data_IF_339362020292
#
_entry.id   IF_339362020292
#
_cell.length_a   1.000
_cell.length_b   1.000
_cell.length_c   1.000
_cell.angle_alpha   90.00
_cell.angle_beta   90.00
_cell.angle_gamma   90.00
#
_symmetry.space_group_name_H-M   'P 1'
#
loop_
_entity.id
_entity.type
_entity.pdbx_description
1 polymer ?
#
# COMPACT_ATOMS: atom_id res chain seq x y z
N UNK A 1 -0.74 11.51 -34.37
CA UNK A 1 -0.36 10.94 -35.76
C UNK A 1 -0.13 9.60 -35.94
N UNK A 2 0.78 9.00 -35.00
CA UNK A 2 0.22 7.57 -34.83
C UNK A 2 -0.62 6.48 -34.81
N UNK A 3 -1.41 7.15 -33.74
CA UNK A 3 -3.09 6.02 -33.59
C UNK A 3 -3.45 5.66 -34.74
N UNK A 4 -3.61 6.39 -36.27
CA UNK A 4 -4.29 6.46 -37.62
C UNK A 4 -3.41 5.18 -37.79
N UNK A 5 -2.24 4.99 -37.90
CA UNK A 5 -1.45 3.52 -38.24
C UNK A 5 -1.72 2.60 -37.76
N UNK A 6 -1.94 2.34 -36.49
CA UNK A 6 -2.00 1.32 -35.23
C UNK A 6 -2.97 0.58 -35.95
N UNK A 7 -4.28 1.33 -36.74
CA UNK A 7 -5.33 0.24 -37.26
C UNK A 7 -4.81 -0.63 -38.21
N UNK A 8 -3.85 -0.62 -38.99
CA UNK A 8 -2.90 -0.91 -40.12
C UNK A 8 -2.20 -2.18 -39.64
N UNK A 9 -1.03 -2.09 -38.48
CA UNK A 9 -0.82 -2.96 -37.76
C UNK A 9 -1.68 -3.92 -37.27
N UNK A 10 -3.05 -4.33 -36.89
CA UNK A 10 -4.17 -5.21 -36.55
C UNK A 10 -4.01 -6.30 -37.29
N UNK A 11 -3.69 -5.94 -38.55
CA UNK A 11 -3.93 -6.79 -39.59
C UNK A 11 -2.58 -7.45 -40.34
N UNK A 12 -1.65 -7.36 -39.52
CA UNK A 12 -0.01 -7.91 -39.68
C UNK A 12 -0.07 -8.69 -38.21
N UNK A 13 -0.80 -9.88 -38.05
CA UNK A 13 0.09 -10.15 -36.28
C UNK A 13 1.47 -10.38 -36.38
N UNK A 14 2.37 -10.51 -37.21
CA UNK A 14 3.68 -11.03 -36.65
C UNK A 14 4.21 -9.76 -36.24
N UNK A 15 4.17 -8.51 -37.29
CA UNK A 15 4.59 -6.86 -37.45
C UNK A 15 4.17 -6.16 -36.20
N UNK A 16 2.47 -6.38 -35.52
CA UNK A 16 2.21 -5.90 -34.67
C UNK A 16 3.06 -6.42 -33.17
N UNK A 17 3.38 -7.88 -33.40
CA UNK A 17 4.25 -8.79 -31.93
C UNK A 17 5.26 -8.33 -31.89
N UNK A 18 6.14 -7.91 -33.00
CA UNK A 18 7.11 -7.37 -33.03
C UNK A 18 6.99 -5.98 -32.75
N UNK A 19 5.80 -5.05 -33.21
CA UNK A 19 5.94 -3.92 -32.21
C UNK A 19 5.20 -3.59 -30.39
N UNK A 20 4.70 -4.55 -30.22
CA UNK A 20 4.29 -4.95 -28.85
C UNK A 20 5.61 -5.25 -28.07
N UNK A 21 6.95 -6.16 -28.76
CA UNK A 21 7.97 -6.08 -27.80
C UNK A 21 9.27 -5.12 -27.79
N UNK A 22 8.76 -4.34 -29.22
CA UNK A 22 9.29 -2.71 -29.45
C UNK A 22 8.92 -1.49 -28.29
N UNK A 23 7.46 -1.56 -28.25
CA UNK A 23 7.10 -0.96 -27.62
C UNK A 23 7.22 -0.90 -25.62
N UNK A 24 7.04 -2.33 -25.28
CA UNK A 24 7.76 -3.25 -23.88
C UNK A 24 9.07 -2.80 -23.66
N UNK A 25 10.17 -2.86 -24.59
CA UNK A 25 11.61 -2.47 -24.80
C UNK A 25 11.68 -0.85 -24.59
N UNK A 26 10.91 -0.33 -25.16
CA UNK A 26 10.77 1.15 -25.13
C UNK A 26 10.33 1.77 -23.72
N UNK A 27 8.91 1.30 -23.26
CA UNK A 27 8.40 1.58 -21.85
C UNK A 27 9.52 0.68 -20.64
N UNK A 28 9.84 -0.09 -20.83
CA UNK A 28 11.08 -0.21 -20.08
C UNK A 28 12.61 0.03 -19.87
N UNK A 29 13.04 0.39 -20.63
CA UNK A 29 14.60 0.84 -20.58
C UNK A 29 14.65 2.67 -20.88
N UNK A 30 14.05 3.10 -21.35
CA UNK A 30 14.26 4.62 -22.05
C UNK A 30 14.51 5.19 -20.59
N UNK A 31 15.37 6.15 -20.74
CA UNK A 31 15.52 7.19 -19.90
C UNK A 31 14.88 8.33 -20.28
N UNK A 32 14.11 8.92 -20.76
CA UNK A 32 13.03 9.65 -21.15
C UNK A 32 11.88 9.49 -20.77
N UNK A 33 11.00 10.04 -19.53
CA UNK A 33 9.73 9.49 -19.17
C UNK A 33 8.74 9.63 -20.52
N UNK A 34 9.03 10.81 -21.55
CA UNK A 34 8.04 11.12 -22.17
C UNK A 34 7.93 9.98 -23.24
N UNK A 35 9.52 9.39 -23.26
CA UNK A 35 9.44 8.14 -24.79
C UNK A 35 8.24 7.05 -23.95
N UNK A 36 8.77 6.56 -22.85
CA UNK A 36 7.90 5.55 -21.85
C UNK A 36 6.51 5.86 -22.04
N UNK A 37 6.00 7.02 -21.75
CA UNK A 37 4.30 7.66 -21.46
C UNK A 37 4.25 7.31 -23.34
N UNK A 38 4.77 7.53 -23.85
CA UNK A 38 4.21 7.79 -25.53
C UNK A 38 4.25 5.81 -25.99
N UNK A 39 5.17 5.18 -25.50
CA UNK A 39 5.39 3.62 -25.66
C UNK A 39 4.13 3.16 -25.32
N UNK A 40 3.63 3.79 -24.42
CA UNK A 40 2.82 2.95 -23.16
C UNK A 40 1.36 3.46 -23.79
N UNK A 41 1.15 4.23 -24.19
CA UNK A 41 0.03 4.80 -24.74
C UNK A 41 0.23 4.19 -26.01
N UNK A 42 0.82 4.07 -27.07
CA UNK A 42 0.65 3.24 -27.98
C UNK A 42 0.53 1.88 -27.48
N UNK A 43 0.97 1.03 -26.50
CA UNK A 43 0.48 -0.39 -26.53
C UNK A 43 -0.71 -0.19 -26.17
N UNK A 44 -1.06 0.82 -25.15
CA UNK A 44 -2.86 0.93 -24.69
C UNK A 44 -3.65 0.96 -25.53
N UNK A 45 -3.47 1.41 -26.68
CA UNK A 45 -4.27 1.79 -27.77
C UNK A 45 -4.03 0.47 -28.64
N UNK A 46 -2.98 -0.32 -29.27
CA UNK A 46 -3.36 -1.64 -29.58
C UNK A 46 -3.36 -2.56 -28.74
N UNK A 47 -3.81 -2.47 -27.55
CA UNK A 47 -4.26 -3.64 -26.87
C UNK A 47 -5.65 -3.82 -27.01
N UNK A 48 -6.68 -2.39 -27.73
CA UNK A 48 -7.89 -2.73 -27.58
C UNK A 48 -8.19 -3.07 -29.44
N UNK A 49 -7.30 -3.15 -30.03
CA UNK A 49 -7.80 -3.86 -31.22
C UNK A 49 -7.70 -5.49 -31.30
N UNK A 50 -7.18 -6.24 -30.34
CA UNK A 50 -7.25 -7.72 -30.43
C UNK A 50 -6.93 -8.13 -28.47
N UNK A 51 -7.83 -9.42 -28.36
CA UNK A 51 -7.26 -10.05 -27.15
C UNK A 51 -6.08 -10.41 -26.91
N UNK A 52 -5.47 -10.81 -28.04
CA UNK A 52 -4.07 -11.29 -27.64
C UNK A 52 -3.30 -10.63 -27.74
N UNK A 53 -3.18 -9.27 -28.06
CA UNK A 53 -2.32 -7.96 -27.83
C UNK A 53 -2.84 -7.54 -26.33
N UNK A 54 -4.26 -7.61 -26.34
CA UNK A 54 -4.18 -7.38 -24.63
C UNK A 54 -3.35 -7.97 -23.91
N UNK A 55 -3.31 -9.25 -24.08
CA UNK A 55 -3.48 -10.57 -23.08
C UNK A 55 -1.57 -10.33 -23.06
N UNK A 56 -0.75 -9.74 -24.43
CA UNK A 56 0.82 -9.59 -24.45
C UNK A 56 1.41 -8.33 -23.62
N UNK A 57 -0.13 -7.11 -23.77
CA UNK A 57 0.44 -6.21 -23.11
C UNK A 57 -0.06 -6.01 -21.62
N UNK A 58 -1.09 -6.53 -20.91
CA UNK A 58 -1.04 -7.05 -19.33
C UNK A 58 0.28 -7.60 -19.34
N UNK A 59 0.46 -8.20 -19.49
CA UNK A 59 1.18 -9.45 -18.96
C UNK A 59 2.98 -8.63 -19.35
N UNK A 60 3.06 -8.20 -19.99
CA UNK A 60 4.78 -7.19 -20.58
C UNK A 60 4.85 -6.27 -19.75
N UNK A 61 3.35 -5.27 -19.70
CA UNK A 61 3.37 -4.16 -18.52
C UNK A 61 3.99 -4.08 -17.16
N UNK A 62 3.60 -5.73 -16.59
CA UNK A 62 3.69 -6.05 -15.54
C UNK A 62 5.33 -6.16 -15.28
N UNK A 63 5.45 -7.29 -16.02
CA UNK A 63 6.74 -7.89 -16.13
C UNK A 63 7.88 -6.59 -16.08
N UNK A 64 7.33 -5.85 -17.11
CA UNK A 64 8.62 -4.80 -17.11
C UNK A 64 8.43 -3.71 -16.14
N UNK A 65 7.58 -3.26 -15.50
CA UNK A 65 7.12 -2.91 -14.13
C UNK A 65 8.35 -3.96 -13.03
N UNK A 66 8.09 -4.58 -12.72
CA UNK A 66 8.65 -5.45 -11.89
C UNK A 66 10.31 -5.76 -12.05
N UNK A 67 10.33 -5.88 -13.43
CA UNK A 67 12.01 -5.78 -13.80
C UNK A 67 12.53 -4.39 -13.18
N UNK A 68 12.26 -3.19 -13.74
CA UNK A 68 12.61 -1.98 -12.98
C UNK A 68 12.38 -1.88 -12.04
N UNK A 69 11.44 -2.88 -10.89
CA UNK A 69 11.49 -2.39 -9.74
C UNK A 69 12.66 -3.36 -8.48
N UNK A 70 13.46 -4.20 -9.24
CA UNK A 70 14.41 -5.05 -8.39
C UNK A 70 15.69 -3.96 -7.75
N UNK A 71 16.07 -3.07 -8.21
CA UNK A 71 17.01 -2.02 -7.10
C UNK A 71 16.27 -0.69 -7.15
N UNK A 72 15.46 -0.34 -5.85
CA UNK A 72 14.85 1.03 -5.89
C UNK A 72 15.71 1.96 -5.51
N UNK A 73 15.52 3.22 -5.56
CA UNK A 73 16.45 4.60 -4.90
C UNK A 73 15.47 5.49 -5.10
N UNK A 74 15.84 6.12 -4.38
CA UNK A 74 15.34 8.07 -4.33
C UNK A 74 15.11 8.48 -5.60
N UNK A 75 15.99 8.11 -6.61
CA UNK A 75 16.16 8.75 -8.21
C UNK A 75 15.06 8.16 -8.76
N UNK A 76 15.40 6.43 -8.92
CA UNK A 76 14.60 6.11 -9.97
C UNK A 76 13.15 5.50 -9.36
N UNK A 77 12.69 5.96 -7.60
CA UNK A 77 11.25 5.74 -7.35
C UNK A 77 10.30 6.10 -8.09
N UNK A 78 10.45 7.45 -8.43
CA UNK A 78 9.19 7.96 -9.20
C UNK A 78 9.07 7.69 -10.47
N UNK A 79 10.09 7.22 -11.13
CA UNK A 79 9.57 6.22 -12.55
C UNK A 79 9.04 4.90 -12.17
N UNK A 80 9.74 4.19 -11.41
CA UNK A 80 8.86 3.44 -10.95
C UNK A 80 7.25 3.37 -10.67
N UNK A 81 7.07 4.41 -9.92
CA UNK A 81 6.06 4.57 -9.39
C UNK A 81 4.90 5.09 -11.08
N UNK A 82 5.42 6.08 -12.04
CA UNK A 82 4.74 6.53 -13.37
C UNK A 82 4.20 5.24 -14.19
N UNK A 83 5.68 3.94 -14.11
CA UNK A 83 5.01 2.69 -14.77
C UNK A 83 4.02 1.95 -13.59
N UNK A 84 3.63 2.03 -12.70
CA UNK A 84 2.69 1.38 -11.69
C UNK A 84 1.29 2.04 -12.26
N UNK A 85 1.62 3.35 -12.17
CA UNK A 85 0.02 3.74 -12.79
C UNK A 85 -0.36 3.71 -14.22
N UNK A 86 0.27 3.40 -15.00
CA UNK A 86 0.37 3.11 -16.08
C UNK A 86 -0.34 1.69 -16.77
N UNK A 87 0.36 0.84 -15.90
CA UNK A 87 0.19 -0.47 -15.45
C UNK A 87 -1.08 -0.87 -15.12
N UNK A 88 -1.54 0.51 -13.73
CA UNK A 88 -3.04 0.13 -13.21
C UNK A 88 -3.75 0.57 -14.31
N UNK A 89 -3.55 1.64 -15.08
CA UNK A 89 -4.34 1.97 -16.03
C UNK A 89 -4.61 1.10 -17.22
N UNK A 90 -3.89 0.42 -17.53
CA UNK A 90 -3.95 -0.97 -18.21
C UNK A 90 -4.98 -2.05 -17.85
N UNK A 91 -4.88 -2.80 -16.87
CA UNK A 91 -5.54 -3.17 -16.13
C UNK A 91 -6.96 -2.98 -16.55
N UNK A 92 -7.50 -1.52 -16.56
CA UNK A 92 -8.61 -1.32 -16.43
C UNK A 92 -10.00 -1.69 -17.69
N UNK A 93 -9.16 -1.72 -18.54
CA UNK A 93 -9.09 -1.82 -20.22
C UNK A 93 -10.75 -2.94 -20.40
N UNK A 94 -10.20 -4.22 -19.62
CA UNK A 94 -10.86 -5.17 -19.57
C UNK A 94 -10.63 -6.08 -18.03
N UNK A 95 -11.97 -6.52 -17.45
CA UNK A 95 -11.79 -6.94 -16.09
C UNK A 95 -11.67 -8.57 -15.99
N UNK A 96 -12.16 -8.90 -16.95
CA UNK A 96 -12.25 -10.45 -17.44
C UNK A 96 -10.56 -11.10 -17.50
N UNK A 97 -9.94 -10.01 -18.75
CA UNK A 97 -8.47 -10.62 -19.26
C UNK A 97 -7.37 -10.44 -17.39
N UNK A 98 -7.82 -9.32 -17.10
CA UNK A 98 -7.46 -8.43 -16.06
C UNK A 98 -7.51 -9.47 -14.51
N UNK A 99 -8.89 -10.17 -14.80
CA UNK A 99 -8.95 -10.99 -13.57
C UNK A 99 -8.13 -12.19 -13.50
N UNK A 100 -7.83 -12.79 -14.93
CA UNK A 100 -6.88 -13.98 -15.30
C UNK A 100 -5.27 -13.84 -14.59
N UNK A 101 -5.23 -12.51 -15.78
CA UNK A 101 -3.62 -12.21 -15.03
C UNK A 101 -3.31 -11.95 -13.70
N UNK A 102 -4.14 -11.22 -12.90
CA UNK A 102 -4.09 -10.55 -11.64
C UNK A 102 -3.91 -12.06 -10.74
N UNK A 103 -5.09 -13.19 -11.02
CA UNK A 103 -5.03 -14.31 -9.95
C UNK A 103 -4.05 -15.17 -10.18
N UNK A 104 -3.56 -15.34 -11.42
CA UNK A 104 -1.71 -15.95 -11.67
C UNK A 104 -0.89 -15.40 -11.19
N UNK A 105 -0.55 -13.87 -11.21
CA UNK A 105 0.05 -13.27 -10.31
C UNK A 105 0.37 -13.36 -8.92
N UNK A 106 -0.60 -12.98 -8.21
CA UNK A 106 -1.28 -13.29 -6.90
C UNK A 106 -0.82 -14.67 -5.99
N UNK A 107 -1.44 -15.81 -7.02
CA UNK A 107 -0.95 -17.13 -6.63
C UNK A 107 0.56 -17.05 -6.71
N UNK A 108 1.36 -16.62 -7.94
CA UNK A 108 2.32 -17.02 -7.33
C UNK A 108 3.43 -16.02 -6.07
N UNK A 109 2.18 -15.12 -5.80
CA UNK A 109 3.47 -14.18 -4.82
C UNK A 109 2.68 -15.46 -3.63
N UNK A 110 1.44 -16.13 -3.21
CA UNK A 110 1.53 -16.92 -2.40
C UNK A 110 2.34 -18.31 -2.19
N UNK A 111 2.69 -19.10 -3.49
CA UNK A 111 3.95 -20.03 -3.81
C UNK A 111 4.37 -19.49 -3.26
N UNK A 112 5.21 -18.28 -3.44
CA UNK A 112 6.40 -17.74 -2.66
C UNK A 112 6.56 -18.10 -1.47
N UNK A 113 5.62 -17.43 -0.17
CA UNK A 113 5.54 -17.04 0.70
C UNK A 113 4.98 -18.34 1.58
N UNK A 114 4.72 -19.34 0.78
CA UNK A 114 4.17 -20.74 1.14
C UNK A 114 5.23 -21.21 1.29
N UNK A 115 6.24 -21.25 0.49
CA UNK A 115 7.61 -21.67 0.17
C UNK A 115 9.07 -21.70 1.72
N UNK A 116 8.46 -20.14 1.49
CA UNK A 116 9.57 -19.44 3.00
C UNK A 116 8.69 -20.30 4.29
N UNK A 117 7.33 -20.02 4.65
CA UNK A 117 6.76 -20.36 5.43
C UNK A 117 7.08 -21.93 5.76
N UNK A 118 7.09 -23.07 4.62
CA UNK A 118 7.72 -24.79 4.88
C UNK A 118 9.25 -24.65 4.83
N UNK A 119 9.78 -24.25 4.25
CA UNK A 119 11.35 -23.87 3.94
C UNK A 119 12.12 -22.90 4.53
N UNK A 120 12.73 -23.25 5.50
CA UNK A 120 13.01 -21.66 6.69
C UNK A 120 14.60 -21.32 6.33
N UNK A 121 14.90 -20.76 4.82
CA UNK A 121 16.17 -21.39 4.44
C UNK A 121 15.83 -19.63 4.11
N UNK A 122 17.76 -19.17 3.72
CA UNK A 122 17.70 -17.73 3.85
C UNK A 122 17.52 -17.36 2.44
N UNK A 123 16.97 -18.47 1.62
CA UNK A 123 17.22 -18.37 0.30
C UNK A 123 15.49 -18.15 -0.26
N UNK A 124 14.78 -19.05 0.76
CA UNK A 124 13.96 -19.08 0.49
C UNK A 124 13.18 -17.91 0.71
N UNK A 125 13.31 -17.08 2.01
CA UNK A 125 12.89 -15.79 2.40
C UNK A 125 13.42 -14.97 1.75
N UNK A 126 14.57 -14.59 0.94
CA UNK A 126 15.11 -14.22 -0.52
C UNK A 126 13.72 -13.64 -1.38
N UNK A 127 12.86 -14.68 -1.64
CA UNK A 127 12.05 -15.17 -2.75
C UNK A 127 10.83 -13.74 -2.33
N UNK A 128 11.03 -13.19 -1.39
CA UNK A 128 9.60 -12.75 -0.83
C UNK A 128 9.70 -11.55 0.00
N UNK A 129 11.56 -11.44 0.51
CA UNK A 129 11.64 -10.59 0.74
C UNK A 129 13.10 -9.52 0.26
N UNK A 130 11.96 -9.27 -0.90
CA UNK A 130 13.05 -8.31 -2.04
C UNK A 130 11.89 -7.46 -2.90
N UNK A 131 12.48 -6.33 -3.30
CA UNK A 131 11.69 -5.01 -3.89
C UNK A 131 10.90 -5.67 -4.76
N UNK A 132 10.98 -6.67 -5.73
CA UNK A 132 10.27 -7.31 -6.84
C UNK A 132 8.72 -7.82 -5.99
N UNK A 133 9.24 -8.74 -5.17
CA UNK A 133 7.70 -8.76 -4.82
C UNK A 133 6.80 -8.04 -3.49
N UNK A 134 7.64 -6.75 -2.88
CA UNK A 134 7.32 -5.81 -2.36
C UNK A 134 6.18 -4.67 -3.33
N UNK A 135 7.23 -4.86 -4.40
CA UNK A 135 6.85 -4.16 -6.14
C UNK A 135 5.49 -4.66 -6.22
N UNK A 136 5.39 -5.93 -6.54
CA UNK A 136 4.33 -6.38 -7.03
C UNK A 136 2.76 -6.42 -5.94
N UNK A 137 3.07 -6.37 -4.68
CA UNK A 137 2.13 -6.02 -3.88
C UNK A 137 1.65 -4.60 -3.83
N UNK A 138 2.32 -3.60 -3.99
CA UNK A 138 1.77 -2.37 -3.97
C UNK A 138 0.97 -2.36 -5.27
N UNK A 139 1.69 -2.93 -6.54
CA UNK A 139 0.82 -2.61 -7.91
C UNK A 139 -0.73 -3.72 -7.77
N UNK A 140 -0.52 -4.36 -7.15
CA UNK A 140 -2.10 -5.44 -7.19
C UNK A 140 -2.89 -4.76 -6.19
N UNK A 141 -2.39 -3.91 -5.22
CA UNK A 141 -3.28 -2.86 -4.15
C UNK A 141 -3.72 -1.54 -5.00
N UNK A 142 -2.70 -0.94 -5.75
CA UNK A 142 -3.16 -0.22 -6.37
C UNK A 142 -4.33 -0.43 -7.66
N UNK A 143 -4.15 -1.58 -8.09
CA UNK A 143 -5.30 -1.89 -8.87
C UNK A 143 -6.67 -2.75 -8.32
N UNK A 144 -6.57 -2.99 -6.94
CA UNK A 144 -7.94 -3.40 -6.34
C UNK A 144 -8.39 -2.21 -6.06
N UNK A 145 -7.50 -1.11 -5.74
CA UNK A 145 -8.12 0.22 -4.56
C UNK A 145 -8.93 0.78 -6.03
N UNK A 146 -8.60 1.17 -7.23
CA UNK A 146 -8.68 1.82 -8.32
C UNK A 146 -10.08 1.06 -8.95
N UNK A 147 -10.14 -0.58 -9.11
CA UNK A 147 -11.43 -0.91 -10.08
C UNK A 147 -12.38 -1.97 -8.91
N UNK A 148 -12.30 -1.71 -7.69
CA UNK A 148 -13.04 -2.55 -6.16
C UNK A 148 -13.77 -1.33 -5.33
N UNK A 149 -13.44 0.33 -6.02
CA UNK A 149 -13.73 1.06 -5.20
C UNK A 149 -15.46 0.79 -4.42
N UNK A 150 -15.51 1.21 -3.27
CA UNK A 150 -17.19 0.66 -2.70
C UNK A 150 -18.40 1.34 -3.22
N UNK A 151 -17.80 2.76 -3.52
CA UNK A 151 -18.76 3.57 -4.23
C UNK A 151 -19.02 4.00 -5.57
N UNK A 152 -18.22 3.13 -6.20
CA UNK A 152 -17.72 2.99 -8.34
C UNK A 152 -18.80 1.65 -8.08
N UNK A 153 -18.69 0.46 -7.56
CA UNK A 153 -19.87 -0.59 -7.31
C UNK A 153 -21.04 -0.41 -6.66
N UNK A 154 -20.97 0.56 -6.10
CA UNK A 154 -22.59 1.12 -5.71
C UNK A 154 -23.46 1.20 -7.19
N UNK A 155 -23.00 1.89 -8.01
CA UNK A 155 -23.08 2.51 -9.26
C UNK A 155 -23.31 1.79 -10.53
N UNK A 156 -22.07 1.13 -10.67
CA UNK A 156 -21.60 0.26 -11.78
C UNK A 156 -22.12 -1.33 -11.53
N UNK A 157 -22.03 -1.86 -10.08
CA UNK A 157 -22.06 -3.61 -10.19
C UNK A 157 -20.43 -3.23 -9.28
N UNK A 158 -20.89 -4.83 -8.47
CA UNK A 158 -19.48 -5.24 -8.43
C UNK A 158 -18.45 -5.48 -9.42
N UNK A 159 -17.66 -5.13 -8.76
CA UNK A 159 -16.19 -5.23 -10.14
C UNK A 159 -15.68 -6.95 -9.75
N UNK A 160 -15.48 -7.12 -11.12
CA UNK A 160 -15.27 -8.78 -11.37
C UNK A 160 -13.59 -9.09 -10.53
N UNK A 161 -12.83 -8.07 -10.11
CA UNK A 161 -12.11 -8.00 -9.29
C UNK A 161 -12.12 -8.08 -8.00
N UNK A 162 -13.07 -7.85 -7.49
CA UNK A 162 -13.38 -8.16 -6.35
C UNK A 162 -13.25 -9.42 -5.43
N UNK A 163 -13.28 -10.10 -5.97
CA UNK A 163 -12.89 -11.90 -5.26
C UNK A 163 -11.50 -12.01 -4.78
N UNK A 164 -10.48 -11.06 -5.65
CA UNK A 164 -9.13 -11.44 -5.42
C UNK A 164 -8.39 -10.09 -4.24
N UNK A 165 -9.39 -9.34 -3.70
CA UNK A 165 -8.77 -9.16 -2.31
C UNK A 165 -8.76 -10.12 -1.34
N UNK A 166 -9.42 -10.74 -1.09
CA UNK A 166 -9.06 -12.09 -0.03
C UNK A 166 -7.83 -12.79 -0.07
N UNK A 167 -7.50 -12.98 -1.35
CA UNK A 167 -5.69 -13.93 -1.80
C UNK A 167 -4.95 -13.22 -1.48
N UNK A 168 -5.40 -11.55 -1.64
CA UNK A 168 -4.08 -10.66 -1.57
C UNK A 168 -4.22 -9.82 -0.53
N UNK A 169 -4.77 -9.85 0.30
CA UNK A 169 -4.91 -9.73 1.92
C UNK A 169 -4.17 -11.17 2.51
N UNK A 170 -4.48 -11.99 2.54
CA UNK A 170 -4.16 -13.00 2.86
C UNK A 170 -2.37 -13.23 2.28
N UNK A 171 -2.19 -13.42 1.65
CA UNK A 171 -0.13 -12.89 1.41
C UNK A 171 0.26 -11.69 1.84
N UNK A 172 -0.28 -10.81 1.86
CA UNK A 172 0.17 -9.65 2.34
C UNK A 172 0.31 -9.92 3.81
N UNK A 173 -0.43 -9.85 4.30
CA UNK A 173 -0.43 -10.60 5.83
C UNK A 173 0.43 -11.82 6.37
N UNK A 174 0.14 -12.87 5.42
CA UNK A 174 1.42 -13.79 5.71
C UNK A 174 3.07 -13.17 5.57
N UNK A 175 3.11 -12.16 4.76
CA UNK A 175 4.04 -11.65 4.35
C UNK A 175 4.69 -10.61 5.71
N UNK A 176 3.93 -9.73 6.41
CA UNK A 176 3.99 -9.19 7.55
C UNK A 176 4.77 -9.86 8.45
N UNK A 177 3.99 -11.39 8.49
CA UNK A 177 4.25 -12.21 9.74
C UNK A 177 5.47 -12.98 9.25
N UNK A 178 6.02 -13.26 8.42
CA UNK A 178 6.96 -14.02 8.43
C UNK A 178 8.46 -14.13 9.37
N UNK A 179 8.91 -13.03 9.38
CA UNK A 179 10.19 -12.88 10.08
C UNK A 179 9.89 -12.06 11.53
N UNK A 180 9.92 -12.06 12.63
CA UNK A 180 9.30 -11.05 13.62
C UNK A 180 11.05 -10.32 13.97
N UNK A 181 11.47 -9.29 13.34
CA UNK A 181 12.45 -8.72 13.46
C UNK A 181 12.73 -7.53 12.99
N UNK A 182 13.38 -6.10 14.21
CA UNK A 182 13.31 -4.93 13.55
C UNK A 182 13.95 -4.73 12.31
N UNK A 183 14.67 -5.85 11.64
CA UNK A 183 15.54 -5.57 10.68
C UNK A 183 14.50 -5.41 9.50
N UNK A 184 13.52 -6.06 9.53
CA UNK A 184 12.34 -5.97 8.65
C UNK A 184 10.84 -4.97 8.41
N UNK A 185 10.98 -4.31 9.88
CA UNK A 185 10.13 -3.09 9.80
C UNK A 185 9.92 -2.47 8.56
N UNK A 186 10.98 -1.67 8.24
CA UNK A 186 10.61 -1.25 6.82
C UNK A 186 9.81 -1.60 5.78
N UNK A 187 10.32 -3.14 4.99
CA UNK A 187 9.53 -4.10 4.64
C UNK A 187 7.98 -4.09 5.15
N UNK A 188 7.75 -4.35 6.19
CA UNK A 188 6.36 -4.07 7.09
C UNK A 188 5.66 -3.26 6.50
N UNK A 189 6.06 -1.93 6.64
CA UNK A 189 5.11 -0.87 6.82
C UNK A 189 4.51 -0.53 5.35
N UNK A 190 5.88 -1.16 4.27
CA UNK A 190 5.45 -1.40 2.74
C UNK A 190 4.20 -1.83 2.83
N UNK A 191 3.92 -2.89 3.27
CA UNK A 191 2.77 -4.32 3.13
C UNK A 191 1.71 -3.25 4.03
N UNK A 192 1.75 -2.57 4.86
CA UNK A 192 1.09 -1.87 5.52
C UNK A 192 0.47 -1.31 4.93
N UNK A 193 1.15 -0.53 4.48
CA UNK A 193 1.11 0.94 3.89
C UNK A 193 0.17 0.60 2.15
N UNK A 194 0.55 -0.70 1.46
CA UNK A 194 -0.44 -1.61 0.43
C UNK A 194 -1.84 -1.78 1.15
N UNK A 195 -2.32 -2.24 2.48
CA UNK A 195 -3.34 -2.81 2.62
C UNK A 195 -4.48 -1.69 3.46
N UNK A 196 -3.78 -0.20 4.23
CA UNK A 196 -4.60 0.58 4.27
C UNK A 196 -5.49 1.04 3.20
N UNK A 197 -4.98 1.50 2.29
CA UNK A 197 -5.79 2.01 0.81
C UNK A 197 -6.74 0.90 0.38
N UNK A 198 -6.34 -0.02 0.53
CA UNK A 198 -7.33 -1.26 0.41
C UNK A 198 -9.00 -1.11 1.14
N UNK A 199 -8.58 -1.08 2.43
CA UNK A 199 -9.51 -0.59 3.61
C UNK A 199 -10.38 0.32 2.96
N UNK A 200 -9.72 1.49 2.73
CA UNK A 200 -10.30 3.01 2.61
C UNK A 200 -11.33 2.87 1.41
N UNK A 201 -10.77 1.93 0.19
CA UNK A 201 -11.56 1.96 -1.48
C UNK A 201 -12.63 1.15 -1.21
N UNK A 202 -11.70 -0.18 -0.69
CA UNK A 202 -13.00 -1.23 -0.68
C UNK A 202 -14.21 -1.50 0.40
N UNK A 203 -13.95 -0.56 1.10
CA UNK A 203 -14.51 -0.76 2.52
C UNK A 203 -14.28 -2.38 3.76
N UNK A 204 -13.52 -3.19 2.92
CA UNK A 204 -13.20 -4.35 3.71
C UNK A 204 -12.36 -4.13 4.80
N UNK A 205 -12.77 -4.56 5.93
CA UNK A 205 -11.99 -4.71 7.12
C UNK A 205 -10.64 -5.63 7.62
N UNK A 206 -9.27 -4.72 7.83
CA UNK A 206 -8.61 -6.00 7.35
C UNK A 206 -7.38 -5.75 9.03
N UNK A 207 -7.54 -6.52 9.84
CA UNK A 207 -6.72 -6.07 11.23
C UNK A 207 -5.44 -5.86 10.76
N UNK A 208 -5.14 -4.60 10.96
CA UNK A 208 -3.73 -3.83 10.69
C UNK A 208 -3.11 -3.36 11.90
N UNK A 209 -3.88 -3.14 13.00
CA UNK A 209 -3.87 -2.32 14.21
C UNK A 209 -2.07 -3.67 14.98
N UNK A 210 -2.48 -4.99 15.19
CA UNK A 210 -1.82 -5.87 15.80
C UNK A 210 -0.31 -6.09 15.39
N UNK A 211 -0.16 -5.60 14.12
CA UNK A 211 1.49 -5.44 13.21
C UNK A 211 1.81 -4.31 13.77
N UNK A 212 0.95 -3.50 13.76
CA UNK A 212 1.67 -1.49 14.64
C UNK A 212 2.01 -2.21 16.38
N UNK A 213 1.11 -3.00 16.76
CA UNK A 213 1.75 -3.36 18.19
C UNK A 213 2.72 -4.08 18.19
N UNK A 214 2.91 -5.52 17.57
CA UNK A 214 4.04 -5.73 17.39
C UNK A 214 5.13 -5.18 17.38
N UNK A 215 4.90 -4.11 16.47
CA UNK A 215 6.49 -2.93 16.14
C UNK A 215 6.61 -2.58 17.25
N UNK A 216 5.54 -1.69 18.24
CA UNK A 216 5.43 -1.27 19.65
C UNK A 216 6.09 -2.09 20.42
N UNK A 217 6.25 -3.00 20.72
CA UNK A 217 6.45 -4.66 21.41
C UNK A 217 7.87 -4.54 21.18
N UNK A 218 8.62 -4.77 20.18
CA UNK A 218 10.04 -4.85 19.96
C UNK A 218 11.33 -3.44 21.08
N UNK A 219 12.14 -4.53 20.81
CA UNK A 219 13.29 -3.52 21.94
C UNK A 219 13.63 -2.28 21.07
N UNK A 220 13.14 -1.91 20.10
CA UNK A 220 13.38 -0.47 19.35
C UNK A 220 12.55 0.53 20.27
N UNK A 221 11.70 -0.03 20.76
CA UNK A 221 10.54 0.89 21.63
C UNK A 221 10.65 0.64 22.91
N UNK A 222 11.24 -0.55 23.59
CA UNK A 222 11.05 -0.78 24.94
C UNK A 222 12.36 -0.38 25.50
N UNK A 223 13.73 -0.06 24.45
CA UNK A 223 15.26 0.08 24.98
C UNK A 223 15.38 1.62 24.37
N UNK A 224 16.66 2.08 25.85
CA UNK A 224 17.21 3.41 25.05
C UNK A 224 17.85 2.86 23.78
N UNK A 225 18.04 4.71 22.87
CA UNK A 225 18.65 4.54 22.07
C UNK A 225 20.11 4.15 22.46
N UNK A 226 21.03 3.56 20.80
CA UNK A 226 22.17 4.20 21.05
C UNK A 226 22.65 5.09 20.45
N UNK A 227 23.86 5.42 21.08
CA UNK A 227 24.61 7.03 20.28
C UNK A 227 24.76 6.19 18.20
N UNK A 228 24.40 7.21 17.96
CA UNK A 228 24.65 7.06 16.70
C UNK A 228 24.87 8.21 15.50
N UNK A 229 25.77 8.41 14.74
CA UNK A 229 26.57 9.77 13.57
C UNK A 229 25.22 8.96 12.31
N UNK A 230 24.87 7.92 12.16
CA UNK A 230 24.33 7.41 10.72
C UNK A 230 23.16 8.44 10.45
N UNK A 231 23.02 8.51 9.29
CA UNK A 231 21.82 9.87 8.91
C UNK A 231 20.37 8.74 9.00
N UNK A 232 19.28 9.45 8.95
CA UNK A 232 18.23 8.61 8.57
C UNK A 232 17.96 8.08 7.81
N UNK A 233 17.30 6.68 7.91
CA UNK A 233 16.67 5.95 7.16
C UNK A 233 15.76 5.99 6.12
N UNK A 234 15.96 6.07 4.73
CA UNK A 234 14.65 6.25 3.76
C UNK A 234 13.75 4.79 3.82
N UNK A 235 12.77 4.83 4.63
CA UNK A 235 11.89 4.06 4.13
C UNK A 235 11.08 3.77 2.86
N UNK A 236 11.04 4.90 2.03
CA UNK A 236 10.05 4.81 0.79
C UNK A 236 10.81 3.39 0.12
N UNK A 237 12.23 3.20 0.50
CA UNK A 237 13.51 2.77 -0.88
C UNK A 237 13.53 1.35 -0.27
N UNK A 238 13.93 1.16 0.87
CA UNK A 238 14.60 0.09 1.96
C UNK A 238 13.80 -0.67 2.54
N UNK A 239 13.96 -2.19 2.14
CA UNK A 239 13.08 -2.92 2.49
C UNK A 239 13.43 -3.63 4.08
N UNK A 240 14.79 -3.43 4.31
CA UNK A 240 15.65 -3.86 5.30
C UNK A 240 16.28 -2.96 5.91
N UNK A 241 16.34 -2.86 6.98
CA UNK A 241 17.42 -1.86 7.89
C UNK A 241 18.81 -2.88 8.02
N UNK A 242 19.87 -1.75 7.89
CA UNK A 242 21.14 -2.43 8.28
C UNK A 242 21.37 -2.39 9.89
N UNK A 243 22.49 -3.52 9.56
CA UNK A 243 22.58 -3.70 11.22
C UNK A 243 23.10 -2.62 12.30
N UNK A 244 23.70 -1.64 11.80
CA UNK A 244 24.41 0.06 12.20
C UNK A 244 23.11 0.33 12.41
N UNK A 245 21.66 0.47 11.90
CA UNK A 245 21.12 1.37 12.05
C UNK A 245 19.96 0.92 13.24
N UNK A 246 19.99 -0.48 13.53
CA UNK A 246 19.39 -1.00 14.53
C UNK A 246 19.82 -0.27 16.05
N UNK A 247 18.24 0.13 16.83
CA UNK A 247 18.48 0.74 18.25
C UNK A 247 19.41 2.14 18.07
N UNK A 248 19.45 2.78 17.20
CA UNK A 248 19.95 4.42 16.94
C UNK A 248 18.54 5.27 17.03
N UNK A 249 18.98 6.15 17.38
CA UNK A 249 17.71 7.56 17.37
C UNK A 249 16.89 7.45 16.41
N UNK A 250 18.22 7.93 15.21
CA UNK A 250 17.36 8.05 13.79
C UNK A 250 16.57 7.06 13.06
N UNK A 251 16.17 5.92 13.59
CA UNK A 251 16.15 4.68 13.51
C UNK A 251 14.45 4.33 14.12
N UNK A 252 14.57 4.70 15.68
CA UNK A 252 13.59 4.96 16.86
C UNK A 252 12.52 6.06 16.30
N UNK A 253 13.34 7.40 15.95
CA UNK A 253 12.59 8.75 15.19
C UNK A 253 11.60 7.78 14.09
N UNK A 254 12.35 7.32 13.32
CA UNK A 254 11.61 7.32 12.09
C UNK A 254 10.66 6.58 12.01
N UNK A 255 10.82 5.68 12.76
CA UNK A 255 9.78 4.24 13.52
C UNK A 255 8.63 4.58 13.82
N UNK A 256 8.88 5.79 15.37
CA UNK A 256 7.93 6.52 16.15
C UNK A 256 6.68 7.25 14.88
N UNK A 257 7.70 7.96 13.98
CA UNK A 257 6.61 8.65 13.35
C UNK A 257 5.63 7.89 12.34
N UNK A 258 6.67 6.19 11.85
CA UNK A 258 6.17 5.81 10.91
C UNK A 258 4.84 4.85 11.40
N UNK A 259 5.18 4.81 12.78
CA UNK A 259 3.58 3.66 13.56
C UNK A 259 2.97 4.68 13.78
N UNK A 260 3.03 6.01 13.71
CA UNK A 260 1.90 7.05 14.11
C UNK A 260 1.29 7.44 12.93
N UNK A 261 1.65 7.74 11.60
CA UNK A 261 1.26 7.59 10.70
C UNK A 261 0.13 6.56 10.21
N UNK A 262 0.66 5.03 10.48
CA UNK A 262 -0.07 4.13 9.83
C UNK A 262 -1.19 3.82 11.03
N UNK A 263 -0.97 4.46 12.73
CA UNK A 263 -2.43 4.08 13.15
C UNK A 263 -3.78 5.02 12.76
N UNK A 264 -3.28 6.09 12.38
CA UNK A 264 -3.66 7.60 12.02
C UNK A 264 -4.70 7.29 10.75
N UNK A 265 -3.48 6.88 10.00
CA UNK A 265 -4.46 6.57 8.10
C UNK A 265 -5.32 5.37 8.40
N UNK A 266 -4.85 4.21 9.29
CA UNK A 266 -5.66 3.05 9.73
C UNK A 266 -7.19 3.01 10.42
N UNK A 267 -7.26 3.94 11.81
CA UNK A 267 -8.17 4.19 12.03
C UNK A 267 -8.84 5.51 11.64
N UNK A 268 -8.60 6.33 10.90
CA UNK A 268 -9.30 7.32 10.42
C UNK A 268 -10.19 6.86 9.16
N UNK A 269 -10.00 5.41 8.62
CA UNK A 269 -10.82 4.29 7.93
C UNK A 269 -11.70 4.02 8.43
N UNK A 270 -11.73 3.69 9.70
CA UNK A 270 -12.80 3.15 10.20
C UNK A 270 -13.91 4.26 11.25
N UNK A 271 -12.92 5.94 11.11
CA UNK A 271 -13.54 6.63 11.87
C UNK A 271 -14.74 7.27 11.80
N UNK A 272 -16.05 6.36 10.26
CA UNK A 272 -17.21 7.01 10.51
C UNK A 272 -17.96 5.39 10.53
N UNK A 273 -17.35 4.42 10.98
CA UNK A 273 -18.19 3.07 11.48
C UNK A 273 -18.71 3.33 12.63
N UNK A 274 -20.07 2.73 12.92
CA UNK A 274 -20.69 2.68 13.59
C UNK A 274 -19.73 1.28 14.46
N UNK A 275 -19.05 0.30 14.84
CA UNK A 275 -18.35 -0.39 15.02
C UNK A 275 -17.35 0.29 16.10
N UNK A 276 -16.76 1.23 15.50
CA UNK A 276 -15.82 2.36 15.71
C UNK A 276 -15.07 2.34 17.25
N UNK A 277 -15.74 2.45 18.28
CA UNK A 277 -15.60 2.14 19.64
C UNK A 277 -15.73 1.00 20.27
N UNK A 278 -15.94 -0.23 19.64
CA UNK A 278 -15.57 -1.65 20.18
C UNK A 278 -14.36 -1.85 19.74
N UNK A 279 -14.31 -1.60 18.25
CA UNK A 279 -13.15 -2.06 17.29
C UNK A 279 -11.76 -1.48 18.02
N UNK A 280 -11.79 -0.27 18.43
CA UNK A 280 -10.39 0.42 18.89
C UNK A 280 -10.29 0.01 20.15
N UNK A 281 -11.24 -0.68 20.91
CA UNK A 281 -11.11 -1.13 22.57
C UNK A 281 -9.22 -1.85 22.78
N UNK A 282 -9.43 -2.66 22.05
CA UNK A 282 -8.22 -3.60 22.62
C UNK A 282 -6.98 -2.60 22.78
N UNK A 283 -6.85 -1.83 21.07
CA UNK A 283 -5.45 -1.29 20.52
C UNK A 283 -5.41 -0.06 21.90
N UNK A 284 -6.13 0.88 22.23
CA UNK A 284 -6.76 1.57 23.30
C UNK A 284 -6.04 0.66 24.29
N UNK A 285 -6.42 -0.25 24.79
CA UNK A 285 -6.47 -0.78 26.23
C UNK A 285 -4.20 -1.07 26.07
N UNK A 286 -4.35 -1.53 24.90
CA UNK A 286 -3.21 -1.92 24.53
C UNK A 286 -1.80 -0.69 24.98
N UNK A 287 -2.37 0.76 24.04
CA UNK A 287 -1.48 1.93 24.11
C UNK A 287 -1.02 2.45 25.71
N UNK A 288 -2.22 2.68 26.58
CA UNK A 288 -2.25 2.66 27.73
C UNK A 288 -0.93 1.69 28.30
N UNK A 289 -1.07 0.79 28.68
CA UNK A 289 -0.44 -0.36 29.34
C UNK A 289 1.48 0.28 28.39
N UNK A 290 1.33 0.28 27.45
CA UNK A 290 2.44 0.72 26.79
C UNK A 290 3.06 2.05 27.39
N UNK A 291 2.45 3.05 27.42
CA UNK A 291 2.37 4.28 27.72
C UNK A 291 3.19 4.36 29.10
N UNK A 292 1.86 3.43 30.14
CA UNK A 292 2.60 3.12 31.71
C UNK A 292 4.33 2.62 31.94
N UNK A 293 4.01 1.74 31.08
CA UNK A 293 5.37 0.72 30.86
C UNK A 293 6.35 1.56 30.16
N UNK A 294 6.27 2.46 29.28
CA UNK A 294 7.37 3.45 28.59
C UNK A 294 7.83 4.53 29.47
N UNK A 295 7.05 4.93 30.30
CA UNK A 295 7.44 5.93 31.48
C UNK A 295 8.37 6.23 31.90
N UNK A 296 9.11 7.50 31.46
CA UNK A 296 9.17 8.66 31.10
C UNK A 296 9.61 8.75 29.82
N UNK A 297 9.98 7.42 28.78
CA UNK A 297 10.56 7.55 27.27
C UNK A 297 9.17 7.79 26.55
N UNK A 298 8.08 7.58 26.67
CA UNK A 298 6.87 7.31 25.72
C UNK A 298 7.10 8.02 24.63
N UNK A 299 7.15 7.77 23.52
CA UNK A 299 6.97 8.64 22.36
C UNK A 299 5.27 9.42 22.52
N UNK A 300 5.57 10.34 22.08
CA UNK A 300 4.54 12.00 22.53
C UNK A 300 3.27 11.48 21.33
N UNK A 301 3.41 11.04 20.59
CA UNK A 301 2.49 10.36 19.14
C UNK A 301 1.73 9.43 20.44
N UNK A 302 1.82 8.58 21.16
CA UNK A 302 1.42 7.49 21.63
C UNK A 302 -0.25 8.26 22.82
N UNK A 303 0.27 9.21 23.44
CA UNK A 303 -1.18 10.50 24.17
C UNK A 303 -1.93 10.93 23.38
N UNK A 304 -1.19 11.62 22.09
CA UNK A 304 -2.29 12.32 21.36
C UNK A 304 -2.86 11.10 20.42
N UNK A 305 -2.20 10.17 20.18
CA UNK A 305 -3.39 8.81 19.40
C UNK A 305 -4.83 8.71 20.12
N UNK A 306 -4.27 8.24 21.74
CA UNK A 306 -5.07 8.07 22.91
C UNK A 306 -6.26 9.14 22.97
N UNK A 307 -5.75 9.93 22.39
CA UNK A 307 -6.52 11.21 22.80
C UNK A 307 -7.79 11.31 21.35
N UNK A 308 -6.85 11.36 20.90
CA UNK A 308 -7.93 11.68 19.34
C UNK A 308 -8.86 10.33 19.03
N UNK A 309 -8.38 9.18 19.52
CA UNK A 309 -9.28 7.79 19.59
C UNK A 309 -10.46 8.02 20.50
N UNK A 310 -9.87 8.68 21.53
CA UNK A 310 -11.12 9.06 22.69
C UNK A 310 -12.31 10.11 21.92
N UNK A 311 -11.90 10.86 21.47
CA UNK A 311 -12.19 11.82 20.35
C UNK A 311 -13.83 11.58 19.71
N UNK A 312 -12.91 10.47 18.81
CA UNK A 312 -13.45 9.84 17.79
C UNK A 312 -14.83 9.02 18.12
N UNK A 313 -14.10 8.29 19.17
CA UNK A 313 -15.43 7.31 19.96
C UNK A 313 -16.40 8.35 20.24
N UNK A 314 -16.56 9.25 21.41
CA UNK A 314 -17.10 10.04 21.89
C UNK A 314 -18.60 11.07 20.86
N UNK A 315 -17.47 10.83 19.58
CA UNK A 315 -18.50 11.59 18.31
C UNK A 315 -19.40 10.41 17.86
N UNK A 316 -18.98 9.61 17.59
CA UNK A 316 -19.64 8.11 17.16
C UNK A 316 -20.72 7.59 17.97
N UNK A 317 -20.61 7.55 19.16
CA UNK A 317 -21.47 7.76 20.42
C UNK A 317 -22.41 8.20 20.12
N UNK A 318 -21.89 9.33 20.14
CA UNK A 318 -23.20 10.73 20.35
C UNK A 318 -24.22 10.57 19.05
N UNK A 319 -23.50 10.02 17.47
CA UNK A 319 -24.65 9.56 16.55
C UNK A 319 -25.25 8.59 17.12
N UNK A 320 -24.62 7.25 17.64
CA UNK A 320 -25.66 6.01 17.56
C UNK A 320 -26.42 6.35 18.61
N UNK A 321 -26.32 7.42 19.75
CA UNK A 321 -27.47 7.58 20.85
C UNK A 321 -28.76 7.89 19.71
N UNK A 322 -29.08 8.23 18.57
CA UNK A 322 -29.66 8.67 17.68
C UNK A 322 -30.11 7.89 17.17
N UNK A 323 -29.68 6.37 16.78
CA UNK A 323 -29.81 5.80 15.83
C UNK A 323 -31.36 4.95 16.14
N UNK A 324 -32.00 4.62 15.43
CA UNK A 324 -33.12 4.16 15.19
C UNK A 324 -33.70 2.74 14.35
N UNK A 325 -32.78 2.29 13.86
CA UNK A 325 -32.84 1.16 13.31
C UNK A 325 -32.22 -0.10 14.04
N UNK A 326 -32.28 -1.47 13.99
CA UNK A 326 -31.77 -2.91 14.81
C UNK A 326 -30.62 -3.19 13.70
N UNK A 327 -29.54 -3.54 14.46
CA UNK A 327 -28.08 -4.22 14.01
C UNK A 327 -28.99 -5.29 12.45
N UNK A 328 -29.71 -5.63 12.57
CA UNK A 328 -30.40 -6.67 11.30
C UNK A 328 -30.16 -5.54 10.12
N UNK A 329 -30.36 -4.42 10.04
CA UNK A 329 -30.85 -3.28 9.26
C UNK A 329 -29.50 -3.19 8.19
N UNK A 330 -28.95 -4.35 7.65
CA UNK A 330 -27.59 -3.51 6.69
C UNK A 330 -27.38 -2.50 6.32
N UNK A 331 -28.64 -2.22 5.82
CA UNK A 331 -28.77 -1.32 4.53
C UNK A 331 -28.35 0.53 5.08
N UNK A 332 -29.09 0.21 6.45
CA UNK A 332 -29.33 1.88 7.46
C UNK A 332 -27.57 1.81 8.41
N UNK A 333 -27.08 0.36 8.45
CA UNK A 333 -25.46 0.15 8.96
C UNK A 333 -24.48 0.44 8.26
N UNK A 334 -25.15 0.52 6.65
CA UNK A 334 -24.05 0.82 5.67
C UNK A 334 -24.35 2.56 5.75
N UNK A 335 -24.82 3.25 5.69
CA UNK A 335 -25.75 4.69 5.71
C UNK A 335 -24.95 5.12 6.59
N UNK A 336 -24.67 4.64 7.90
CA UNK A 336 -24.72 5.13 9.32
C UNK A 336 -22.88 6.49 8.80
N UNK A 337 -23.30 7.76 9.50
CA UNK A 337 -22.21 8.53 8.94
C UNK A 337 -21.83 8.79 7.76
N UNK A 338 -22.65 8.12 6.69
CA UNK A 338 -21.31 8.10 5.17
C UNK A 338 -21.57 9.47 5.19
N UNK A 339 -22.65 10.98 5.09
CA UNK A 339 -22.14 12.18 4.49
C UNK A 339 -21.11 13.08 5.72
N UNK A 340 -20.52 12.11 6.75
CA UNK A 340 -19.33 12.86 7.00
C UNK A 340 -18.21 12.16 6.28
N UNK A 341 -17.77 13.50 6.09
CA UNK A 341 -16.40 13.62 5.48
C UNK A 341 -15.47 13.02 7.05
N UNK A 342 -14.69 12.28 5.84
CA UNK A 342 -13.56 11.30 7.39
C UNK A 342 -12.43 12.71 7.66
N UNK A 343 -12.34 13.43 6.68
CA UNK A 343 -11.48 14.22 7.42
C UNK A 343 -11.64 15.34 7.93
N UNK A 344 -13.13 15.02 8.29
CA UNK A 344 -14.01 15.92 9.71
C UNK A 344 -13.55 15.41 11.10
N UNK A 345 -13.46 14.15 10.73
CA UNK A 345 -13.36 13.55 12.18
C UNK A 345 -11.85 13.55 12.97
N UNK A 346 -12.24 13.77 14.25
CA UNK A 346 -10.65 13.76 15.29
C UNK A 346 -9.64 13.13 14.64
N UNK A 347 -9.75 12.44 14.73
CA UNK A 347 -8.75 11.08 13.91
C UNK A 347 -8.41 11.37 12.69
N UNK A 348 -9.31 11.50 11.49
CA UNK A 348 -9.05 12.38 10.12
C UNK A 348 -8.33 13.11 9.99
N UNK A 349 -8.91 14.49 10.95
CA UNK A 349 -8.33 15.70 10.66
C UNK A 349 -6.44 15.45 11.72
N UNK A 350 -6.21 14.76 12.44
CA UNK A 350 -5.11 14.51 12.51
C UNK A 350 -4.03 14.02 11.81
N UNK A 351 -4.70 12.78 11.03
CA UNK A 351 -3.62 12.09 10.03
C UNK A 351 -3.28 13.21 8.51
N UNK A 352 -4.34 14.08 8.47
CA UNK A 352 -4.28 14.67 7.02
C UNK A 352 -3.37 16.14 7.64
N UNK A 353 -3.23 16.77 8.92
CA UNK A 353 -1.83 17.42 9.39
C UNK A 353 -0.66 16.82 9.71
N UNK A 354 -0.72 15.71 10.02
CA UNK A 354 0.72 14.37 9.53
C UNK A 354 1.23 14.26 8.20
N UNK A 355 0.19 14.02 7.41
CA UNK A 355 0.89 13.47 5.93
C UNK A 355 1.40 14.89 5.60
N UNK A 356 0.32 16.02 5.76
CA UNK A 356 1.15 17.79 5.56
C UNK A 356 2.54 18.01 5.80
N UNK A 357 2.50 17.70 7.50
CA UNK A 357 3.91 17.89 7.92
C UNK A 357 4.92 16.74 7.73
N UNK A 358 4.68 15.61 7.26
CA UNK A 358 5.68 14.37 6.57
C UNK A 358 5.97 14.89 5.09
N UNK A 359 4.89 15.92 3.97
CA UNK A 359 5.25 15.51 2.58
C UNK A 359 6.19 16.83 3.07
N UNK A 360 6.35 18.45 3.77
CA UNK A 360 7.42 19.35 3.75
C UNK A 360 8.17 18.69 4.21
N UNK A 361 8.56 18.02 5.08
CA UNK A 361 9.93 17.28 5.31
C UNK A 361 10.31 16.29 4.36
N UNK A 362 9.93 15.48 3.67
CA UNK A 362 9.81 15.00 2.50
C UNK A 362 11.05 16.06 1.50
N UNK A 363 9.97 17.08 1.24
CA UNK A 363 10.64 18.57 0.25
C UNK A 363 11.61 18.98 1.00
N UNK A 364 12.38 19.59 1.83
CA UNK A 364 13.24 19.61 2.45
C UNK A 364 14.28 18.82 2.81
N UNK A 365 13.87 17.64 2.80
CA UNK A 365 14.92 16.41 2.53
C UNK A 365 15.62 16.29 1.28
N UNK A 366 14.61 16.16 0.52
CA UNK A 366 15.17 16.53 -0.99
C UNK A 366 16.25 17.47 -1.53
N UNK A 367 15.70 18.43 -1.30
CA UNK A 367 15.98 20.18 -1.45
C UNK A 367 17.42 19.68 -0.88
N UNK A 368 18.15 19.14 0.42
CA UNK A 368 19.49 19.10 0.95
C UNK A 368 19.70 18.24 0.47
N UNK A 369 19.95 17.18 -0.67
CA UNK A 369 20.19 15.99 -0.84
C UNK A 369 20.88 16.62 -2.38
N UNK A 370 19.77 17.35 -2.87
CA UNK A 370 20.57 18.14 -4.29
C UNK A 370 21.58 19.16 -4.46
N UNK A 371 21.46 19.52 -3.04
CA UNK A 371 22.51 20.73 -2.56
C UNK A 371 23.91 20.15 -2.31
N UNK A 372 23.82 19.31 -2.26
CA UNK A 372 25.31 18.14 -1.89
C UNK A 372 25.76 17.38 -3.09
#
# INVERSE_FOLDING_TARGET
>A
RFDSILVYFASFPKLSRDLVKTLLKLFGSSQDDKVRLLAFITLKNLSKSSKEFLDLSLKGVYMSYIRNAKNVTAFNLPQIEMMRNCGVELYGQDFAASYQHAFQFIRRLATHLRTSLTNKTKDSYQQVYNNQFIHSIYFWSQVLCSYCNANSEQENGESPLKPLIYPFVQVTLGTLSLIPSPKYFPLKFHCIKALIPIMQSTKVYIPVAPYLIEILESSEFQKKPKPSTEKPLNFDVVIKAPKNHLRTKPYQDELSRLVNECFLAYFSCLSTSIAFPEVVLPTTLYLKRFAKKTAPNTPRFVQVLLTKIKETSDMVNQKRDNVKFNPGNLNSLKTFMRDTDVFKTPLGQQYKQIVKVNQSRKRTLQTQNDDE
#
